data_IF_382913454023
#
_entry.id   IF_382913454023
#
_cell.length_a   1.000
_cell.length_b   1.000
_cell.length_c   1.000
_cell.angle_alpha   90.00
_cell.angle_beta   90.00
_cell.angle_gamma   90.00
#
_symmetry.space_group_name_H-M   'P 1'
#
loop_
_entity.id
_entity.type
_entity.pdbx_description
1 polymer ?
#
# COMPACT_ATOMS: atom_id res chain seq x y z
N UNK A 1 12.99 21.12 4.89
CA UNK A 1 13.50 19.33 5.17
C UNK A 1 14.87 18.62 4.62
N UNK A 2 15.80 19.66 4.06
CA UNK A 2 17.46 19.20 3.48
C UNK A 2 18.27 18.93 4.70
N UNK A 3 18.31 20.11 6.06
CA UNK A 3 19.44 20.26 7.03
C UNK A 3 18.91 19.11 8.08
N UNK A 4 18.23 18.69 8.52
CA UNK A 4 18.41 17.32 9.37
C UNK A 4 18.47 16.15 8.43
N UNK A 5 18.91 15.86 7.36
CA UNK A 5 19.71 14.70 6.75
C UNK A 5 21.09 14.64 6.69
N UNK A 6 21.30 16.17 6.48
CA UNK A 6 22.73 16.74 6.09
C UNK A 6 23.31 16.06 7.84
N UNK A 7 22.68 16.61 8.37
CA UNK A 7 23.35 16.70 10.12
C UNK A 7 23.47 14.79 10.50
N UNK A 8 22.23 14.17 9.85
CA UNK A 8 22.35 12.90 10.10
C UNK A 8 23.75 12.33 9.51
N UNK A 9 23.92 12.37 8.37
CA UNK A 9 25.50 11.48 7.52
C UNK A 9 26.32 12.52 8.18
N UNK A 10 26.61 13.37 8.27
CA UNK A 10 27.73 14.20 9.00
C UNK A 10 28.09 13.53 10.19
N UNK A 11 27.42 13.03 11.13
CA UNK A 11 27.72 12.55 12.15
C UNK A 11 28.02 10.85 11.95
N UNK A 12 27.98 9.79 10.81
CA UNK A 12 27.94 8.92 10.67
C UNK A 12 29.45 9.02 10.44
N UNK A 13 29.87 10.13 9.35
CA UNK A 13 31.33 9.64 8.69
C UNK A 13 31.92 10.61 9.94
N UNK A 14 32.12 10.81 11.15
CA UNK A 14 32.79 11.21 12.09
C UNK A 14 33.14 9.74 13.20
N UNK A 15 32.18 9.03 12.89
CA UNK A 15 32.66 7.83 13.72
C UNK A 15 33.76 6.88 13.65
N UNK A 16 34.72 7.23 12.51
CA UNK A 16 35.60 6.31 12.80
C UNK A 16 36.82 6.61 12.92
N UNK A 17 36.70 7.85 14.22
CA UNK A 17 37.80 8.20 14.89
C UNK A 17 37.79 8.24 16.50
N UNK A 18 36.43 7.71 16.95
CA UNK A 18 36.35 7.82 18.41
C UNK A 18 35.55 6.54 19.17
N UNK A 19 36.84 6.50 19.47
CA UNK A 19 36.61 5.10 20.87
C UNK A 19 36.38 5.36 22.35
N UNK A 20 35.00 5.93 22.45
CA UNK A 20 35.13 6.49 23.62
C UNK A 20 32.89 6.55 23.57
N UNK A 21 32.70 5.58 24.54
CA UNK A 21 31.06 5.58 24.85
C UNK A 21 30.24 6.87 25.35
N UNK A 22 29.88 7.51 24.38
CA UNK A 22 28.94 8.84 24.60
C UNK A 22 27.42 8.17 24.78
N UNK A 23 27.20 8.42 26.44
CA UNK A 23 25.77 8.03 26.57
C UNK A 23 25.13 9.48 26.00
N UNK A 24 24.88 9.23 25.21
CA UNK A 24 23.42 10.95 24.71
C UNK A 24 22.32 10.44 24.94
N UNK A 25 21.67 11.13 26.75
CA UNK A 25 20.70 10.58 26.90
C UNK A 25 19.60 11.72 25.81
N UNK A 26 19.28 11.05 25.01
CA UNK A 26 18.23 11.71 23.90
C UNK A 26 17.00 11.44 24.27
N UNK A 27 16.13 12.07 25.07
CA UNK A 27 14.24 11.78 24.61
C UNK A 27 13.85 12.19 23.43
N UNK A 28 14.72 11.81 22.07
CA UNK A 28 14.08 11.07 20.77
C UNK A 28 13.29 10.42 20.75
N UNK A 29 11.87 10.59 20.39
CA UNK A 29 10.84 9.48 19.91
C UNK A 29 11.77 8.61 19.01
N UNK A 30 11.62 7.36 19.32
CA UNK A 30 11.58 6.41 18.40
C UNK A 30 11.99 6.51 16.85
N UNK A 31 12.72 7.11 16.50
CA UNK A 31 13.43 6.92 14.90
C UNK A 31 14.59 5.68 14.97
N UNK A 32 13.64 4.37 14.44
CA UNK A 32 14.90 2.99 14.15
C UNK A 32 15.80 2.84 13.36
N UNK A 33 17.29 3.64 13.95
CA UNK A 33 18.35 4.37 13.39
C UNK A 33 18.82 2.68 12.41
N UNK A 34 18.81 2.68 11.39
CA UNK A 34 18.79 1.63 10.24
C UNK A 34 20.18 1.29 10.03
N UNK A 35 21.53 0.78 10.42
CA UNK A 35 22.76 1.04 10.00
C UNK A 35 23.14 -0.10 9.02
N UNK A 36 22.44 -0.59 8.96
CA UNK A 36 22.88 -2.53 8.05
C UNK A 36 23.43 -1.48 6.57
N UNK A 37 24.67 -2.55 6.48
CA UNK A 37 25.13 -2.44 5.29
C UNK A 37 26.15 -0.79 5.79
N UNK A 38 26.66 -0.38 6.67
CA UNK A 38 27.18 0.26 6.90
C UNK A 38 28.12 0.01 7.75
N UNK A 39 29.74 0.20 7.77
CA UNK A 39 31.39 -0.22 7.89
C UNK A 39 31.08 -0.22 9.39
N UNK A 40 30.66 0.59 10.25
CA UNK A 40 30.21 0.24 11.87
C UNK A 40 29.52 -0.99 11.76
N UNK A 41 28.89 -1.36 11.03
CA UNK A 41 28.51 -2.75 11.86
C UNK A 41 29.02 -4.06 11.25
N UNK A 42 30.16 -4.09 10.36
CA UNK A 42 31.62 -4.74 10.76
C UNK A 42 31.54 -5.29 12.41
N UNK A 43 31.78 -4.24 13.11
CA UNK A 43 32.38 -4.34 14.14
C UNK A 43 31.30 -4.49 15.32
N UNK A 44 29.94 -4.12 14.64
CA UNK A 44 28.83 -4.54 15.94
C UNK A 44 27.94 -5.46 15.24
N UNK A 45 28.16 -6.47 14.57
CA UNK A 45 27.13 -6.94 14.02
C UNK A 45 25.88 -7.73 15.28
N UNK A 46 26.40 -7.51 16.45
CA UNK A 46 25.15 -8.31 16.88
C UNK A 46 24.35 -7.33 17.86
N UNK A 47 24.45 -5.76 17.46
CA UNK A 47 23.55 -5.02 17.85
C UNK A 47 22.35 -4.76 16.99
N UNK A 48 20.83 -4.54 17.34
CA UNK A 48 19.97 -4.37 16.66
C UNK A 48 20.03 -3.67 15.62
N UNK A 49 20.60 -2.02 15.47
CA UNK A 49 20.67 -1.62 14.05
C UNK A 49 21.44 -2.35 12.94
N UNK A 50 22.14 -2.65 13.48
CA UNK A 50 22.88 -4.04 12.57
C UNK A 50 21.95 -5.16 12.21
N UNK A 51 21.66 -5.17 12.37
CA UNK A 51 20.51 -6.81 12.21
C UNK A 51 19.54 -6.39 11.21
N UNK A 52 19.67 -6.86 10.07
CA UNK A 52 18.26 -7.15 9.52
C UNK A 52 17.33 -7.74 10.55
N UNK A 53 16.49 -6.92 11.18
CA UNK A 53 15.13 -7.80 12.05
C UNK A 53 14.05 -8.19 10.62
N UNK A 54 14.48 -9.71 10.64
CA UNK A 54 13.48 -10.72 10.38
C UNK A 54 12.39 -10.63 10.96
N UNK A 55 11.40 -9.85 9.56
CA UNK A 55 9.96 -9.63 10.25
C UNK A 55 9.62 -11.33 10.17
N UNK A 56 9.44 -12.11 11.26
CA UNK A 56 8.83 -13.25 11.24
C UNK A 56 7.33 -13.24 11.35
N UNK A 57 6.98 -12.17 11.33
CA UNK A 57 5.66 -12.15 11.39
C UNK A 57 4.71 -11.74 10.25
N UNK A 58 3.65 -12.19 10.14
CA UNK A 58 2.65 -11.84 8.64
C UNK A 58 2.51 -10.59 8.67
N UNK A 59 2.64 -9.78 7.42
CA UNK A 59 2.85 -8.60 7.66
C UNK A 59 0.59 -8.56 7.63
N UNK A 60 0.12 -7.36 7.79
CA UNK A 60 -0.88 -7.22 8.34
C UNK A 60 -1.61 -7.48 7.13
N UNK A 61 -2.68 -7.58 7.25
CA UNK A 61 -4.35 -7.63 6.39
C UNK A 61 -5.58 -7.94 6.96
N UNK A 62 -6.48 -6.70 6.45
CA UNK A 62 -7.79 -6.80 7.21
C UNK A 62 -8.21 -7.99 7.11
N UNK A 63 -8.79 -8.84 8.48
CA UNK A 63 -9.46 -9.89 9.27
C UNK A 63 -10.75 -10.23 8.64
N UNK A 64 -10.67 -10.91 7.69
CA UNK A 64 -11.94 -11.46 7.09
C UNK A 64 -12.47 -13.17 8.06
N UNK A 65 -12.10 -13.24 9.18
CA UNK A 65 -12.21 -14.25 10.30
C UNK A 65 -13.66 -13.95 10.52
N UNK A 66 -14.49 -13.15 10.11
CA UNK A 66 -15.84 -13.41 10.76
C UNK A 66 -16.82 -13.60 9.13
N UNK A 67 -16.49 -13.57 8.52
CA UNK A 67 -17.16 -13.92 7.09
C UNK A 67 -17.05 -15.08 6.95
N UNK A 68 -16.51 -16.18 7.52
CA UNK A 68 -16.44 -17.62 6.87
C UNK A 68 -15.15 -17.55 5.69
N UNK A 69 -15.70 -18.90 5.29
CA UNK A 69 -15.21 -19.46 3.88
C UNK A 69 -15.86 -19.09 2.72
N UNK A 70 -16.86 -17.84 1.97
CA UNK A 70 -17.45 -17.79 1.04
C UNK A 70 -16.37 -17.40 0.01
N UNK A 71 -17.36 -18.45 -1.11
CA UNK A 71 -16.32 -18.04 -2.42
C UNK A 71 -16.59 -16.92 -3.47
N UNK A 72 -16.73 -15.78 -3.76
CA UNK A 72 -16.75 -15.06 -4.76
C UNK A 72 -16.75 -15.21 -5.91
N UNK A 73 -17.73 -14.68 -6.92
CA UNK A 73 -17.49 -15.21 -8.47
C UNK A 73 -16.49 -13.73 -9.11
N UNK A 74 -16.19 -13.90 -10.06
CA UNK A 74 -14.91 -13.61 -10.65
C UNK A 74 -14.56 -11.73 -10.31
N UNK A 75 -14.29 -11.34 -10.15
CA UNK A 75 -13.74 -9.49 -10.17
C UNK A 75 -14.45 -9.27 -8.69
N UNK A 76 -14.94 -10.16 -8.50
CA UNK A 76 -15.92 -9.89 -6.77
C UNK A 76 -14.96 -10.55 -5.86
N UNK A 77 -14.97 -9.53 -4.44
CA UNK A 77 -14.37 -9.72 -3.50
C UNK A 77 -15.28 -9.79 -2.29
N UNK A 78 -15.28 -10.58 -0.96
CA UNK A 78 -15.69 -10.64 -0.10
C UNK A 78 -15.47 -9.32 0.97
N UNK A 79 -16.97 -8.75 0.86
CA UNK A 79 -16.78 -7.21 2.44
C UNK A 79 -16.18 -7.59 3.57
N UNK A 80 -15.66 -7.41 3.90
CA UNK A 80 -15.19 -7.54 5.57
C UNK A 80 -16.44 -7.01 6.31
N UNK A 81 -16.98 -6.04 5.95
CA UNK A 81 -18.44 -5.17 6.80
C UNK A 81 -19.54 -6.26 6.60
N UNK A 82 -19.75 -6.69 5.47
CA UNK A 82 -21.07 -7.11 5.17
C UNK A 82 -20.81 -8.88 5.11
N UNK A 83 -19.90 -9.27 4.81
CA UNK A 83 -19.57 -10.15 4.69
C UNK A 83 -20.11 -10.75 3.05
N UNK A 84 -20.56 -9.78 2.00
CA UNK A 84 -21.48 -9.99 0.99
C UNK A 84 -20.40 -9.87 -0.29
N UNK A 85 -20.48 -10.40 -1.37
CA UNK A 85 -19.17 -10.32 -2.43
C UNK A 85 -19.85 -8.71 -3.43
N UNK A 86 -18.51 -8.46 -3.77
CA UNK A 86 -18.95 -6.95 -4.30
C UNK A 86 -17.79 -6.43 -5.03
N UNK A 87 -17.99 -5.64 -6.11
CA UNK A 87 -16.90 -5.06 -6.94
C UNK A 87 -16.44 -4.15 -6.40
N UNK A 88 -14.88 -4.46 -5.64
CA UNK A 88 -14.31 -3.23 -4.60
C UNK A 88 -13.88 -2.39 -5.55
N UNK A 89 -13.61 -0.94 -4.88
CA UNK A 89 -12.55 -0.45 -5.94
C UNK A 89 -11.20 0.06 -5.71
N UNK A 90 -10.15 -1.00 -6.27
CA UNK A 90 -8.78 -1.46 -6.13
C UNK A 90 -7.83 -0.16 -6.29
N UNK A 91 -6.42 -0.72 -5.88
CA UNK A 91 -5.47 0.33 -5.90
C UNK A 91 -4.21 0.08 -5.14
N UNK A 92 -3.52 0.24 -5.20
CA UNK A 92 -2.06 0.64 -3.97
C UNK A 92 -1.82 2.19 -3.61
N UNK A 93 -1.71 1.76 -2.49
CA UNK A 93 -1.37 3.47 -1.61
C UNK A 93 0.49 3.38 -1.85
N UNK A 94 1.31 4.34 -2.02
CA UNK A 94 2.53 4.30 -1.90
C UNK A 94 2.99 5.20 -1.11
N UNK A 95 3.69 4.99 0.42
CA UNK A 95 4.23 6.22 1.37
C UNK A 95 5.08 6.31 0.82
N UNK A 96 5.83 8.03 1.14
CA UNK A 96 7.42 8.18 0.91
C UNK A 96 8.10 8.53 2.60
N UNK A 97 8.36 7.34 3.26
CA UNK A 97 8.94 7.62 4.45
C UNK A 97 8.15 7.74 5.19
N UNK A 98 7.11 6.88 5.63
CA UNK A 98 6.54 6.36 6.98
C UNK A 98 7.46 6.04 7.67
N UNK A 99 7.12 6.82 9.47
CA UNK A 99 7.88 6.99 10.48
C UNK A 99 8.17 5.48 11.26
N UNK A 100 7.53 4.36 10.67
CA UNK A 100 7.72 3.26 11.13
C UNK A 100 8.27 2.16 10.08
N UNK A 101 8.81 1.00 10.65
CA UNK A 101 9.05 -0.29 9.67
C UNK A 101 8.42 -1.48 10.09
N UNK A 102 7.38 -1.98 10.91
CA UNK A 102 6.51 -2.57 11.56
C UNK A 102 5.78 -2.96 10.89
N UNK A 103 5.19 -4.08 9.43
CA UNK A 103 4.40 -4.09 8.91
C UNK A 103 3.20 -5.08 9.51
N UNK A 104 3.60 -5.73 11.02
CA UNK A 104 2.43 -6.55 11.79
C UNK A 104 1.71 -5.72 12.47
N UNK A 105 1.82 -4.72 13.12
CA UNK A 105 1.08 -3.71 13.77
C UNK A 105 -0.19 -3.84 13.76
N UNK A 106 -1.32 -4.39 14.38
CA UNK A 106 -2.52 -4.15 13.97
C UNK A 106 -2.66 -2.61 14.14
N UNK A 107 -3.02 -2.10 15.07
CA UNK A 107 -3.24 -0.81 15.04
C UNK A 107 -2.78 0.60 14.67
N UNK A 108 -1.34 0.31 13.67
CA UNK A 108 -1.12 1.05 12.75
C UNK A 108 -1.68 0.99 11.62
N UNK A 109 -2.22 -0.12 10.96
CA UNK A 109 -2.55 -0.88 9.53
C UNK A 109 -4.60 -0.12 10.00
N UNK A 110 -4.81 -0.56 11.13
CA UNK A 110 -6.45 -0.12 11.77
C UNK A 110 -6.67 1.39 11.40
N UNK A 111 -5.48 2.20 11.95
CA UNK A 111 -5.58 3.27 11.84
C UNK A 111 -5.81 4.16 10.43
N UNK A 112 -5.10 3.32 9.23
CA UNK A 112 -5.26 4.03 7.92
C UNK A 112 -6.85 3.33 7.39
N UNK A 113 -7.40 2.21 8.10
CA UNK A 113 -8.19 1.59 7.57
C UNK A 113 -9.71 2.83 8.01
N UNK A 114 -9.52 3.17 9.11
CA UNK A 114 -10.27 4.33 9.40
C UNK A 114 -9.98 5.33 9.20
N UNK A 115 -9.12 5.73 8.94
CA UNK A 115 -8.81 7.14 8.12
C UNK A 115 -9.55 7.46 6.67
N UNK A 116 -9.57 5.78 6.50
CA UNK A 116 -9.88 6.09 4.38
C UNK A 116 -11.60 6.08 4.76
N UNK A 117 -12.17 5.15 5.68
CA UNK A 117 -13.63 4.92 5.57
C UNK A 117 -14.01 6.25 5.54
N UNK A 118 -13.78 6.66 6.80
CA UNK A 118 -14.14 8.70 7.74
C UNK A 118 -14.18 9.36 6.36
N UNK A 119 -12.61 9.41 6.05
CA UNK A 119 -12.76 10.52 5.02
C UNK A 119 -13.26 10.79 3.62
N UNK A 120 -13.41 9.42 3.17
CA UNK A 120 -13.85 9.05 1.90
C UNK A 120 -15.56 8.66 1.87
N UNK A 121 -16.01 8.93 2.70
CA UNK A 121 -17.84 8.91 3.28
C UNK A 121 -17.83 7.43 3.18
N UNK A 122 -17.44 6.54 3.79
CA UNK A 122 -17.76 5.02 3.62
C UNK A 122 -18.18 4.29 4.88
N UNK A 123 -18.70 3.32 4.96
CA UNK A 123 -19.61 2.90 6.18
C UNK A 123 -17.99 2.07 6.36
N UNK A 124 -17.89 2.54 8.06
CA UNK A 124 -16.86 1.46 9.26
C UNK A 124 -16.75 -0.06 8.38
N UNK A 125 -15.37 -0.39 8.62
CA UNK A 125 -15.41 -1.66 8.03
C UNK A 125 -15.04 -2.12 6.55
N UNK A 126 -15.76 -1.06 5.42
CA UNK A 126 -15.66 -0.76 4.35
C UNK A 126 -14.18 -0.62 3.42
N UNK A 127 -13.01 -1.13 4.11
CA UNK A 127 -11.85 -1.05 3.41
C UNK A 127 -11.14 -2.39 3.95
N UNK A 128 -10.39 -2.80 2.86
CA UNK A 128 -9.71 -4.15 2.73
C UNK A 128 -8.04 -3.77 3.02
N UNK A 129 -7.34 -3.68 3.40
CA UNK A 129 -5.71 -3.62 3.58
C UNK A 129 -5.11 -4.94 3.17
N UNK A 130 -4.14 -4.95 2.53
CA UNK A 130 -3.03 -6.32 2.29
C UNK A 130 -1.88 -6.24 1.72
N UNK A 131 -0.94 -6.89 2.00
CA UNK A 131 -0.14 -7.20 1.62
C UNK A 131 1.18 -5.66 1.59
N UNK A 132 1.18 -5.19 2.96
CA UNK A 132 2.27 -4.40 3.30
C UNK A 132 3.43 -4.47 3.00
N UNK A 133 4.39 -4.07 1.84
CA UNK A 133 5.60 -4.45 1.98
C UNK A 133 6.53 -3.19 1.42
N UNK A 134 7.83 -3.08 1.54
CA UNK A 134 8.51 -1.82 1.34
C UNK A 134 9.60 -1.87 0.42
N UNK A 135 9.23 -1.58 -0.86
CA UNK A 135 9.33 -1.26 -2.10
C UNK A 135 11.53 -0.96 -2.31
N UNK A 136 11.98 -1.42 -3.43
CA UNK A 136 13.46 -1.01 -3.15
C UNK A 136 14.23 0.07 -3.48
N UNK A 137 13.00 1.41 -3.76
CA UNK A 137 12.84 2.75 -2.94
C UNK A 137 12.79 3.24 -1.95
N UNK A 138 12.46 1.97 -1.01
CA UNK A 138 12.09 2.35 0.62
C UNK A 138 10.64 3.21 0.75
N UNK A 139 9.69 2.95 -0.74
CA UNK A 139 8.53 3.32 -0.57
C UNK A 139 7.65 2.29 0.13
N UNK A 140 7.04 2.40 1.24
CA UNK A 140 5.83 1.39 2.05
C UNK A 140 4.62 1.26 0.60
N UNK A 141 4.41 0.38 0.19
CA UNK A 141 3.53 -0.33 -0.36
C UNK A 141 2.36 -0.74 0.39
N UNK A 142 0.87 -0.72 -0.19
CA UNK A 142 -0.05 -0.86 0.75
C UNK A 142 -1.49 -1.18 -0.44
N UNK A 143 -1.69 -2.46 -1.03
CA UNK A 143 -2.70 -2.80 -1.43
C UNK A 143 -4.12 -2.32 -0.77
N UNK A 144 -5.41 -1.53 -1.44
CA UNK A 144 -6.33 -1.18 -1.03
C UNK A 144 -7.47 -1.79 -2.08
N UNK A 145 -8.49 -1.83 -0.92
CA UNK A 145 -9.92 -2.64 -1.69
C UNK A 145 -10.87 -1.57 -1.09
N UNK A 146 -11.33 -0.90 -1.62
CA UNK A 146 -12.96 -0.26 -1.12
C UNK A 146 -13.67 -0.92 -1.39
N UNK A 147 -15.00 -0.70 -0.64
CA UNK A 147 -16.52 -1.48 -0.52
C UNK A 147 -17.25 -0.64 -0.65
N UNK A 148 -18.08 -0.84 -1.49
CA UNK A 148 -19.53 0.11 -1.83
C UNK A 148 -20.47 0.22 -0.30
N UNK A 149 -20.99 1.16 0.02
CA UNK A 149 -21.81 1.78 1.69
C UNK A 149 -23.19 0.62 1.66
N UNK A 150 -23.58 0.82 -0.01
CA UNK A 150 -24.70 0.32 -0.39
C UNK A 150 -24.59 -1.06 -1.38
N UNK A 151 -25.38 -1.85 -1.91
CA UNK A 151 -25.45 -2.80 -3.01
C UNK A 151 -23.76 -3.97 -2.94
N UNK A 152 -23.59 -3.82 -4.14
CA UNK A 152 -22.62 -4.65 -4.25
C UNK A 152 -21.76 -4.11 -5.68
N UNK A 153 -21.81 -2.96 -6.02
CA UNK A 153 -20.98 -2.15 -6.86
C UNK A 153 -21.27 -0.61 -6.65
N UNK A 154 -19.63 0.88 -6.60
CA UNK A 154 -19.82 1.54 -6.79
C UNK A 154 -20.72 2.16 -8.26
N UNK A 155 -21.34 3.50 -8.08
CA UNK A 155 -21.70 4.49 -9.10
C UNK A 155 -20.40 5.16 -9.70
N UNK A 156 -20.33 5.50 -11.18
CA UNK A 156 -19.27 6.25 -11.71
C UNK A 156 -19.47 7.41 -11.00
N UNK A 157 -19.70 8.16 -10.23
CA UNK A 157 -20.04 9.28 -9.71
C UNK A 157 -19.23 9.22 -8.09
N UNK A 158 -19.76 8.13 -7.62
CA UNK A 158 -18.71 7.54 -6.34
C UNK A 158 -17.11 7.34 -6.76
N UNK A 159 -16.94 6.22 -7.93
CA UNK A 159 -15.78 6.39 -8.54
C UNK A 159 -14.61 7.42 -8.28
N UNK A 160 -15.58 8.05 -9.33
CA UNK A 160 -14.69 9.77 -9.36
C UNK A 160 -14.42 10.46 -8.64
N UNK A 161 -15.89 10.58 -7.01
CA UNK A 161 -15.00 11.11 -6.36
C UNK A 161 -14.18 10.52 -5.44
N UNK A 162 -14.15 9.29 -5.09
CA UNK A 162 -13.16 8.67 -4.30
C UNK A 162 -11.38 8.71 -5.31
N UNK A 163 -11.80 8.05 -6.20
CA UNK A 163 -10.41 8.71 -6.88
C UNK A 163 -9.56 10.06 -7.21
N UNK A 164 -10.88 10.91 -7.43
CA UNK A 164 -9.94 12.24 -7.09
C UNK A 164 -9.42 12.73 -5.88
N UNK A 165 -10.25 12.58 -4.66
CA UNK A 165 -9.90 12.61 -3.90
C UNK A 165 -8.46 11.64 -3.07
N UNK A 166 -8.00 10.47 -3.28
CA UNK A 166 -7.19 9.82 -3.14
C UNK A 166 -5.73 10.33 -4.36
N UNK A 167 -6.12 10.76 -5.45
CA UNK A 167 -5.17 11.25 -6.96
C UNK A 167 -4.38 12.53 -6.28
N UNK A 168 -5.62 13.40 -5.82
CA UNK A 168 -5.32 14.74 -5.68
C UNK A 168 -5.14 14.97 -3.92
N UNK A 169 -4.83 13.77 -3.41
CA UNK A 169 -4.31 13.66 -1.92
C UNK A 169 -4.88 14.91 -0.53
N UNK A 170 -6.55 14.81 -1.36
CA UNK A 170 -7.48 15.73 -0.46
C UNK A 170 -7.44 14.35 0.90
N UNK A 171 -7.86 13.31 0.53
CA UNK A 171 -7.52 12.63 1.54
C UNK A 171 -6.08 12.38 2.15
N UNK A 172 -6.15 12.87 3.81
CA UNK A 172 -4.88 12.60 4.20
C UNK A 172 -5.03 11.36 5.72
N UNK A 173 -4.02 10.74 5.03
CA UNK A 173 -3.55 9.76 6.31
C UNK A 173 -3.31 9.74 7.04
N UNK A 174 -3.29 8.92 8.27
CA UNK A 174 -2.65 8.95 9.59
C UNK A 174 -0.74 9.77 9.57
N UNK A 175 -0.48 10.59 10.40
CA UNK A 175 0.25 11.32 10.18
C UNK A 175 1.73 10.61 9.92
N UNK A 176 1.94 9.32 10.66
CA UNK A 176 3.17 8.62 10.34
C UNK A 176 3.11 7.67 9.20
N UNK A 177 2.50 7.79 8.40
CA UNK A 177 2.27 7.25 7.03
C UNK A 177 3.06 8.08 6.21
N UNK A 178 3.10 9.38 6.64
CA UNK A 178 3.76 10.73 5.40
C UNK A 178 3.20 10.12 4.39
N UNK A 179 3.75 11.11 3.43
CA UNK A 179 3.12 11.84 2.09
C UNK A 179 2.56 10.01 0.96
N UNK A 180 2.14 10.78 0.15
CA UNK A 180 1.52 9.21 -0.46
C UNK A 180 0.99 9.80 -1.73
N UNK A 181 0.95 8.52 -2.81
CA UNK A 181 0.35 8.79 -4.11
C UNK A 181 -0.14 7.08 -4.52
N UNK A 182 -1.19 7.19 -5.27
CA UNK A 182 -2.35 6.53 -5.52
C UNK A 182 -2.65 6.08 -6.56
N UNK A 183 -2.08 5.00 -6.95
CA UNK A 183 -2.46 4.38 -8.27
C UNK A 183 -3.41 3.23 -8.46
N UNK A 184 -4.37 3.69 -8.85
CA UNK A 184 -5.81 3.35 -9.21
C UNK A 184 -6.01 1.93 -9.78
N UNK A 185 -6.47 0.79 -9.50
CA UNK A 185 -7.25 -0.39 -10.85
C UNK A 185 -7.97 0.16 -11.58
N UNK A 186 -8.23 -0.45 -12.61
CA UNK A 186 -9.55 -0.27 -13.55
C UNK A 186 -10.68 -0.92 -12.59
N UNK A 187 -11.77 -0.37 -12.61
CA UNK A 187 -12.97 0.13 -12.14
C UNK A 187 -14.20 -1.21 -13.21
N UNK A 188 -14.51 -2.45 -12.91
CA UNK A 188 -15.13 -3.30 -14.02
C UNK A 188 -16.80 -2.41 -13.33
N UNK A 189 -17.37 -1.57 -14.31
CA UNK A 189 -18.60 -1.27 -14.05
C UNK A 189 -19.66 -1.92 -14.27
N UNK A 190 -20.25 -3.05 -13.57
CA UNK A 190 -21.09 -4.01 -13.85
C UNK A 190 -22.52 -3.11 -14.71
N UNK A 191 -23.34 -3.82 -15.67
CA UNK A 191 -24.10 -3.49 -16.74
C UNK A 191 -23.29 -2.79 -18.17
N UNK A 192 -22.22 -2.32 -18.04
CA UNK A 192 -21.13 -2.22 -19.22
C UNK A 192 -20.91 -3.07 -20.42
N UNK A 193 -20.98 -4.35 -19.90
CA UNK A 193 -20.87 -5.54 -20.52
C UNK A 193 -21.78 -5.38 -21.95
N UNK A 194 -21.69 -4.32 -22.91
CA UNK A 194 -21.33 -4.73 -24.08
C UNK A 194 -20.38 -5.52 -24.63
N UNK A 195 -21.06 -6.80 -24.72
CA UNK A 195 -20.50 -7.97 -25.71
C UNK A 195 -19.69 -7.41 -27.01
N UNK A 196 -18.62 -6.53 -27.26
CA UNK A 196 -18.49 -6.69 -28.14
C UNK A 196 -17.23 -7.92 -28.43
N UNK A 197 -18.15 -8.77 -28.47
CA UNK A 197 -17.16 -9.98 -29.43
C UNK A 197 -17.01 -9.55 -30.80
N UNK A 198 -15.60 -8.73 -30.93
CA UNK A 198 -15.38 -8.87 -32.07
C UNK A 198 -15.22 -10.50 -32.91
N UNK A 199 -16.14 -11.00 -33.15
CA UNK A 199 -15.55 -12.49 -34.27
C UNK A 199 -14.96 -11.29 -34.89
N UNK A 200 -13.52 -11.74 -35.01
CA UNK A 200 -12.39 -11.91 -35.97
C UNK A 200 -11.98 -12.98 -36.81
N UNK A 201 -13.68 -12.62 -37.57
CA UNK A 201 -14.19 -13.29 -39.06
C UNK A 201 -12.83 -13.13 -39.81
N UNK A 202 -11.89 -14.37 -39.95
CA UNK A 202 -10.93 -14.57 -40.79
C UNK A 202 -10.53 -13.91 -42.13
N UNK A 203 -10.81 -12.79 -42.73
CA UNK A 203 -10.51 -12.51 -43.91
C UNK A 203 -9.49 -12.59 -44.27
N UNK A 204 -9.13 -13.99 -44.64
CA UNK A 204 -7.96 -14.45 -45.80
C UNK A 204 -7.95 -13.91 -46.76
N UNK A 205 -7.42 -12.82 -47.44
CA UNK A 205 -6.81 -12.61 -48.57
C UNK A 205 -6.88 -13.90 -49.74
N UNK A 206 -7.37 -14.39 -50.63
CA UNK A 206 -7.17 -15.07 -51.60
C UNK A 206 -6.14 -14.56 -52.74
N UNK A 207 -4.92 -14.38 -52.69
CA UNK A 207 -4.21 -13.57 -53.59
C UNK A 207 -4.53 -14.91 -54.81
N UNK A 208 -5.44 -14.37 -56.03
CA UNK A 208 -5.53 -15.49 -57.68
C UNK A 208 -4.40 -14.66 -57.87
N UNK A 209 -3.49 -15.78 -58.71
CA UNK A 209 -2.81 -14.89 -59.22
C UNK A 209 -3.20 -15.26 -60.55
N UNK A 210 -2.66 -13.79 -61.84
CA UNK A 210 -2.75 -13.50 -63.16
C UNK A 210 -1.34 -14.32 -63.19
N UNK A 211 -1.00 -15.52 -64.02
CA UNK A 211 0.15 -15.75 -64.98
C UNK A 211 -0.50 -15.06 -65.90
N UNK A 212 0.15 -13.99 -66.93
CA UNK A 212 0.55 -14.19 -68.45
C UNK A 212 1.93 -13.09 -68.80
#
# INVERSE_FOLDING_TARGET
>A
MSKFLELAFIYVEKCDSFNHSIAINLNFHYYALRLVGNPVCIALSNTSYCQLQQQSTKPYSTSLANCGSKLCPIEQKLSPQSCECAYPYEGTLYFRGPSFRELSNDNTFHSLEMSLWDQLGLTPGSVFLQNPFFNVDDYLQVQVALFPPTGNFFNRSEIQRIGFALSNQTYKPPKYFGPYYFIASNYPFPGNLSHIFIHASSFCPTILGMVN
#
